data_IF_046900896013
#
_entry.id   IF_046900896013
#
_cell.length_a   1.000
_cell.length_b   1.000
_cell.length_c   1.000
_cell.angle_alpha   90.00
_cell.angle_beta   90.00
_cell.angle_gamma   90.00
#
_symmetry.space_group_name_H-M   'P 1'
#
loop_
_entity.id
_entity.type
_entity.pdbx_description
1 polymer ?
#
# COMPACT_ATOMS: atom_id res chain seq x y z
N UNK A 1 5.52 -21.90 -25.60
CA UNK A 1 4.57 -21.11 -26.19
C UNK A 1 4.75 -19.85 -26.17
N UNK A 2 5.44 -18.81 -26.81
CA UNK A 2 5.76 -17.60 -26.60
C UNK A 2 4.51 -16.89 -26.63
N UNK A 3 4.47 -15.56 -25.78
CA UNK A 3 3.05 -14.81 -25.28
C UNK A 3 3.29 -13.65 -26.61
N UNK A 4 1.86 -13.85 -27.32
CA UNK A 4 1.48 -12.51 -28.48
C UNK A 4 1.51 -11.50 -27.45
N UNK A 5 2.10 -10.74 -26.79
CA UNK A 5 2.19 -9.66 -26.04
C UNK A 5 2.64 -8.53 -26.80
N UNK A 6 2.58 -8.56 -28.15
CA UNK A 6 3.16 -7.54 -28.69
C UNK A 6 2.45 -6.90 -29.98
N UNK A 7 1.33 -7.20 -29.84
CA UNK A 7 0.67 -7.05 -31.33
C UNK A 7 0.33 -5.52 -31.15
N UNK A 8 -0.42 -4.78 -32.43
CA UNK A 8 -0.72 -3.76 -32.50
C UNK A 8 -1.63 -3.38 -31.50
N UNK A 9 -2.81 -4.21 -31.54
CA UNK A 9 -4.14 -4.16 -31.07
C UNK A 9 -4.24 -4.65 -29.64
N UNK A 10 -3.07 -5.26 -29.17
CA UNK A 10 -3.01 -5.09 -27.66
C UNK A 10 -2.30 -4.49 -27.04
N UNK A 11 -1.38 -3.45 -27.91
CA UNK A 11 -0.78 -2.09 -27.32
C UNK A 11 -1.78 -0.73 -27.30
N UNK A 12 -3.05 -1.03 -28.40
CA UNK A 12 -3.88 0.05 -28.38
C UNK A 12 -4.81 -0.28 -27.41
N UNK A 13 -5.06 -1.61 -26.88
CA UNK A 13 -6.38 -1.98 -25.63
C UNK A 13 -5.64 -1.50 -24.82
N UNK A 14 -4.44 -1.59 -24.35
CA UNK A 14 -3.76 -1.45 -22.99
C UNK A 14 -3.30 0.53 -22.76
N UNK A 15 -3.61 0.65 -23.70
CA UNK A 15 -3.71 2.29 -24.12
C UNK A 15 -4.55 2.57 -23.57
N UNK A 16 -5.77 2.43 -23.79
CA UNK A 16 -6.70 2.82 -23.63
C UNK A 16 -7.24 2.39 -22.58
N UNK A 17 -6.96 1.18 -21.92
CA UNK A 17 -7.44 1.20 -20.66
C UNK A 17 -6.87 2.11 -19.28
N UNK A 18 -5.48 2.31 -19.55
CA UNK A 18 -4.58 3.32 -19.20
C UNK A 18 -5.64 4.47 -19.10
N UNK A 19 -5.95 5.03 -20.24
CA UNK A 19 -7.06 6.61 -20.81
C UNK A 19 -8.02 6.40 -19.66
N UNK A 20 -8.91 5.42 -19.59
CA UNK A 20 -10.22 5.00 -19.24
C UNK A 20 -9.63 5.17 -17.64
N UNK A 21 -8.67 4.57 -17.16
CA UNK A 21 -7.85 4.94 -15.58
C UNK A 21 -7.50 6.12 -15.64
N UNK A 22 -6.93 6.63 -15.64
CA UNK A 22 -6.35 8.11 -15.89
C UNK A 22 -7.38 9.54 -15.59
N UNK A 23 -8.81 9.36 -16.65
CA UNK A 23 -10.02 9.99 -16.46
C UNK A 23 -11.05 9.45 -15.10
N UNK A 24 -10.99 7.93 -14.68
CA UNK A 24 -11.28 8.03 -13.43
C UNK A 24 -10.95 8.65 -12.76
N UNK A 25 -9.24 8.39 -12.10
CA UNK A 25 -8.67 8.95 -10.89
C UNK A 25 -9.21 10.14 -11.14
N UNK A 26 -8.82 11.37 -11.86
CA UNK A 26 -9.33 12.85 -12.33
C UNK A 26 -10.95 12.69 -11.36
N UNK A 27 -11.46 11.54 -11.92
CA UNK A 27 -13.21 11.54 -10.90
C UNK A 27 -13.22 11.30 -9.69
N UNK A 28 -12.49 10.68 -9.67
CA UNK A 28 -11.94 10.30 -7.86
C UNK A 28 -11.30 11.45 -7.27
N UNK A 29 -10.20 12.03 -7.82
CA UNK A 29 -9.98 13.38 -7.31
C UNK A 29 -11.06 14.39 -6.65
N UNK A 30 -11.80 14.37 -7.84
CA UNK A 30 -13.07 15.81 -7.89
C UNK A 30 -14.39 15.53 -7.03
N UNK A 31 -14.63 13.84 -6.77
CA UNK A 31 -16.07 13.83 -6.31
C UNK A 31 -15.77 12.57 -5.62
N UNK A 32 -14.51 12.00 -5.01
CA UNK A 32 -14.42 10.74 -4.43
C UNK A 32 -15.11 9.21 -5.22
N UNK A 33 -14.90 8.60 -4.42
CA UNK A 33 -15.49 7.30 -5.17
C UNK A 33 -17.23 7.22 -5.62
N UNK A 34 -17.71 8.25 -5.39
CA UNK A 34 -19.39 8.71 -5.85
C UNK A 34 -18.90 9.22 -7.21
N UNK A 35 -18.29 10.01 -7.33
CA UNK A 35 -17.71 10.58 -8.35
C UNK A 35 -17.80 9.78 -9.53
N UNK A 36 -16.89 8.68 -9.65
CA UNK A 36 -16.18 7.69 -10.69
C UNK A 36 -17.81 7.39 -11.75
N UNK A 37 -18.15 7.35 -12.92
CA UNK A 37 -19.48 6.86 -13.54
C UNK A 37 -18.67 6.92 -14.91
N UNK A 38 -18.93 5.69 -15.48
CA UNK A 38 -18.26 5.36 -16.95
C UNK A 38 -18.75 5.75 -17.83
N UNK A 39 -20.33 6.20 -17.61
CA UNK A 39 -20.47 6.92 -19.08
C UNK A 39 -19.75 8.22 -18.85
N UNK A 40 -19.83 9.31 -18.23
CA UNK A 40 -18.75 10.37 -18.16
C UNK A 40 -17.40 9.92 -18.86
N UNK A 41 -16.50 8.69 -17.93
CA UNK A 41 -15.41 8.85 -18.77
C UNK A 41 -15.51 8.79 -20.17
N UNK A 42 -16.53 7.70 -20.79
CA UNK A 42 -16.12 7.23 -22.17
C UNK A 42 -16.97 8.34 -22.85
N UNK A 43 -17.38 9.30 -22.77
CA UNK A 43 -17.90 10.56 -22.90
C UNK A 43 -16.26 11.71 -23.35
N UNK A 44 -15.51 11.80 -22.27
CA UNK A 44 -14.47 12.38 -22.44
C UNK A 44 -13.07 11.55 -23.14
N UNK A 45 -13.26 10.28 -23.08
CA UNK A 45 -11.98 10.06 -24.38
C UNK A 45 -12.93 9.69 -25.55
N UNK A 46 -14.01 9.94 -25.52
CA UNK A 46 -14.43 9.74 -27.12
C UNK A 46 -14.86 8.63 -26.91
N UNK A 47 -15.22 7.59 -26.57
CA UNK A 47 -15.96 6.44 -26.80
C UNK A 47 -17.21 6.43 -26.58
N UNK A 48 -18.01 5.43 -27.15
CA UNK A 48 -19.22 5.14 -27.06
C UNK A 48 -19.11 4.15 -25.63
N UNK A 49 -20.59 4.40 -25.05
CA UNK A 49 -21.12 3.64 -23.68
C UNK A 49 -20.67 2.26 -24.17
N UNK A 50 -21.34 1.51 -25.13
CA UNK A 50 -20.81 0.53 -25.53
C UNK A 50 -19.88 -0.27 -25.55
N UNK A 51 -18.56 0.85 -25.92
CA UNK A 51 -17.20 0.71 -26.55
C UNK A 51 -16.64 0.53 -25.17
N UNK A 52 -16.70 1.26 -24.29
CA UNK A 52 -16.25 1.67 -22.73
C UNK A 52 -16.47 -0.08 -21.89
N UNK A 53 -17.82 -0.84 -21.89
CA UNK A 53 -17.99 -1.82 -21.54
C UNK A 53 -17.38 -3.18 -21.89
N UNK A 54 -16.55 -2.64 -23.37
CA UNK A 54 -15.67 -4.07 -23.07
C UNK A 54 -14.25 -4.05 -22.43
N UNK A 55 -14.19 -2.61 -22.23
CA UNK A 55 -12.36 -2.71 -21.13
C UNK A 55 -13.06 -3.03 -19.43
N UNK A 56 -14.37 -2.16 -19.15
CA UNK A 56 -14.87 -2.44 -18.03
C UNK A 56 -16.20 -2.70 -17.99
N UNK A 57 -16.76 -3.41 -17.19
CA UNK A 57 -18.23 -4.89 -17.57
C UNK A 57 -19.30 -4.23 -16.68
N UNK A 58 -17.94 -3.51 -15.51
CA UNK A 58 -18.77 -2.13 -14.26
C UNK A 58 -18.00 -1.19 -13.91
N UNK A 59 -18.80 -0.66 -13.19
CA UNK A 59 -18.04 0.61 -12.13
C UNK A 59 -17.21 0.28 -11.27
N UNK A 60 -17.71 -0.90 -10.50
CA UNK A 60 -16.60 -1.52 -9.41
C UNK A 60 -15.59 -2.58 -9.92
N UNK A 61 -15.51 -2.91 -11.09
CA UNK A 61 -14.46 -3.27 -11.74
C UNK A 61 -13.46 -2.59 -11.85
N UNK A 62 -13.84 -1.22 -12.50
CA UNK A 62 -12.90 -0.22 -12.74
C UNK A 62 -12.13 0.09 -11.53
N UNK A 63 -13.00 0.40 -10.53
CA UNK A 63 -12.27 0.67 -8.77
C UNK A 63 -11.65 -0.62 -8.39
N UNK A 64 -12.02 -1.70 -8.64
CA UNK A 64 -11.32 -2.80 -8.05
C UNK A 64 -9.67 -2.93 -8.66
N UNK A 65 -10.05 -1.97 -10.32
CA UNK A 65 -8.73 -2.34 -10.82
C UNK A 65 -7.48 -1.20 -10.42
N UNK A 66 -8.28 0.02 -10.00
CA UNK A 66 -7.69 1.40 -9.20
C UNK A 66 -7.14 1.10 -7.78
N UNK A 67 -7.68 -0.41 -7.06
CA UNK A 67 -7.20 -0.65 -5.69
C UNK A 67 -5.81 -0.86 -5.73
N UNK A 68 -5.89 -2.24 -6.98
CA UNK A 68 -4.85 -2.65 -7.08
C UNK A 68 -3.77 -2.07 -7.57
N UNK A 69 -4.18 -1.05 -8.67
CA UNK A 69 -2.95 0.47 -8.78
C UNK A 69 -2.33 1.08 -8.04
N UNK A 70 -3.44 1.13 -7.07
CA UNK A 70 -3.27 2.05 -5.68
C UNK A 70 -2.16 1.47 -4.89
N UNK A 71 -2.42 0.37 -4.82
CA UNK A 71 -1.18 -0.58 -3.42
C UNK A 71 -0.12 -1.11 -4.93
N UNK A 72 -0.31 -1.00 -5.76
CA UNK A 72 0.99 -1.23 -6.44
C UNK A 72 2.64 -0.11 -6.72
N UNK A 73 1.54 1.46 -6.77
CA UNK A 73 1.95 2.63 -6.78
C UNK A 73 3.05 2.72 -5.16
N UNK A 74 1.70 2.14 -3.93
CA UNK A 74 2.61 2.47 -2.82
C UNK A 74 3.76 0.99 -2.28
N UNK A 75 3.26 -0.16 -3.06
CA UNK A 75 4.95 -0.90 -3.07
C UNK A 75 6.11 -0.15 -3.76
N UNK A 76 5.60 0.11 -5.31
CA UNK A 76 6.71 0.51 -6.00
C UNK A 76 7.60 2.06 -5.41
N UNK A 77 6.78 3.00 -4.60
CA UNK A 77 7.44 3.89 -3.55
C UNK A 77 8.54 3.37 -2.41
N UNK A 78 7.58 1.98 -2.18
CA UNK A 78 8.71 1.66 -0.84
C UNK A 78 9.87 0.82 -1.37
N UNK A 79 9.78 0.05 -2.43
CA UNK A 79 10.48 -0.86 -2.93
C UNK A 79 11.98 0.00 -3.38
N UNK A 80 11.54 0.93 -3.96
CA UNK A 80 12.44 2.04 -4.94
C UNK A 80 13.68 2.71 -3.74
N UNK A 81 13.27 2.86 -2.49
CA UNK A 81 14.05 3.05 -1.46
C UNK A 81 15.05 2.25 -1.39
N UNK A 82 16.23 2.40 -1.02
CA UNK A 82 17.98 1.85 -0.79
C UNK A 82 17.90 1.38 0.68
N UNK A 83 17.72 0.00 0.99
CA UNK A 83 18.00 -0.45 2.64
C UNK A 83 19.29 -1.02 2.67
N UNK A 84 20.10 -0.55 2.07
CA UNK A 84 21.26 -1.43 2.08
C UNK A 84 21.96 -0.93 3.80
N UNK A 85 22.10 0.47 4.13
CA UNK A 85 22.50 0.94 4.81
C UNK A 85 21.89 0.59 6.37
N UNK A 86 20.10 -0.53 5.98
CA UNK A 86 19.26 -1.16 7.04
C UNK A 86 19.44 -0.24 8.38
N UNK A 87 18.53 -0.68 9.26
CA UNK A 87 18.95 -0.29 11.04
C UNK A 87 17.56 0.97 11.07
N UNK A 88 17.46 1.75 11.58
CA UNK A 88 17.05 3.07 11.57
C UNK A 88 17.09 3.94 10.55
N UNK A 89 18.08 4.09 9.29
CA UNK A 89 17.95 4.89 8.29
C UNK A 89 17.15 4.37 7.28
N UNK A 90 17.32 3.12 7.07
CA UNK A 90 15.94 2.31 5.82
C UNK A 90 14.95 2.23 6.74
N UNK A 91 14.37 2.15 8.41
CA UNK A 91 13.19 2.17 8.36
C UNK A 91 12.71 3.65 8.18
N UNK A 92 13.27 5.29 8.52
CA UNK A 92 12.44 6.34 8.25
C UNK A 92 12.96 6.56 6.61
N UNK A 93 13.48 5.50 5.99
CA UNK A 93 13.25 6.21 4.20
C UNK A 93 12.13 5.30 3.87
N UNK A 94 11.66 3.96 4.44
CA UNK A 94 10.80 3.62 4.36
C UNK A 94 9.33 4.00 4.28
N UNK A 95 9.19 4.52 5.48
CA UNK A 95 8.02 5.10 6.37
C UNK A 95 7.99 6.53 5.76
N UNK A 96 8.90 7.20 4.99
CA UNK A 96 8.69 8.54 4.56
C UNK A 96 8.56 8.22 2.66
N UNK A 97 8.92 7.69 2.26
CA UNK A 97 8.67 7.10 1.26
C UNK A 97 7.05 6.92 0.91
N UNK A 98 6.42 5.86 1.60
CA UNK A 98 5.21 5.83 1.50
C UNK A 98 4.18 7.03 2.24
N UNK A 99 4.69 7.83 2.97
CA UNK A 99 3.93 9.26 3.03
C UNK A 99 3.62 10.30 1.94
N UNK A 100 5.41 10.32 1.40
CA UNK A 100 5.37 10.99 0.22
C UNK A 100 4.54 10.15 -1.08
N UNK A 101 4.18 9.56 -1.81
CA UNK A 101 3.43 8.64 -2.17
C UNK A 101 1.94 9.04 -1.77
N UNK A 102 1.64 8.78 -0.45
CA UNK A 102 -0.22 9.41 -0.02
C UNK A 102 -0.22 10.70 -0.34
N UNK A 103 0.84 11.67 0.05
CA UNK A 103 0.25 13.13 -0.03
C UNK A 103 0.43 13.34 -1.27
N UNK A 104 1.40 12.65 -2.21
CA UNK A 104 1.04 13.03 -4.09
C UNK A 104 0.27 12.52 -4.37
N UNK A 105 -0.61 11.26 -4.02
CA UNK A 105 -2.00 10.52 -4.06
C UNK A 105 -3.07 10.67 -3.56
N UNK A 106 -3.08 11.75 -3.03
CA UNK A 106 -4.05 11.18 -1.73
C UNK A 106 -5.23 10.46 -1.66
N UNK A 107 -6.01 10.45 -3.30
CA UNK A 107 -7.61 9.78 -3.58
C UNK A 107 -7.27 8.62 -3.68
N UNK A 108 -5.92 8.46 -4.47
CA UNK A 108 -5.52 6.38 -4.15
C UNK A 108 -5.07 6.02 -3.17
N UNK A 109 -4.71 7.11 -2.11
CA UNK A 109 -4.54 6.10 -0.61
C UNK A 109 -6.18 6.32 -0.03
N UNK A 110 -6.62 7.09 0.21
CA UNK A 110 -8.16 7.03 0.17
C UNK A 110 -8.90 5.91 -0.27
N UNK A 111 -8.21 5.72 -1.17
CA UNK A 111 -9.24 4.76 -2.07
C UNK A 111 -9.18 2.63 -1.12
N UNK A 112 -7.54 2.88 -1.13
CA UNK A 112 -7.21 1.59 -0.53
C UNK A 112 -7.18 1.89 0.88
N UNK A 113 -7.54 2.68 1.87
CA UNK A 113 -7.29 3.06 3.18
C UNK A 113 -8.51 3.89 4.18
N UNK A 114 -9.26 4.46 2.97
CA UNK A 114 -10.54 4.39 3.47
C UNK A 114 -11.72 4.11 3.91
N UNK A 115 -12.70 4.50 4.05
CA UNK A 115 -13.95 3.95 5.12
C UNK A 115 -14.24 2.94 3.96
N UNK A 116 -14.88 1.51 4.19
CA UNK A 116 -15.39 0.85 3.53
C UNK A 116 -16.87 1.49 2.57
N UNK A 117 -16.41 0.99 0.99
CA UNK A 117 -17.87 1.79 0.70
C UNK A 117 -18.79 0.42 0.63
N UNK A 118 -20.08 0.93 0.70
CA UNK A 118 -21.51 0.03 1.03
C UNK A 118 -21.63 -0.49 -0.83
N UNK A 119 -21.67 -1.55 -0.65
CA UNK A 119 -21.62 -2.63 -1.80
C UNK A 119 -20.40 -3.00 -2.64
N UNK A 120 -19.33 -2.15 -2.28
CA UNK A 120 -17.68 -2.50 -3.01
C UNK A 120 -17.04 -3.60 -1.96
N UNK A 121 -16.74 -4.57 -2.78
CA UNK A 121 -15.75 -5.50 -2.43
C UNK A 121 -14.50 -5.46 -3.13
N UNK A 122 -13.96 -5.30 -1.87
CA UNK A 122 -11.80 -5.35 -2.87
C UNK A 122 -11.87 -6.83 -3.09
N UNK A 123 -11.08 -6.84 -4.05
CA UNK A 123 -10.07 -7.81 -4.92
C UNK A 123 -9.11 -8.66 -3.81
N UNK A 124 -9.76 -10.37 -4.01
CA UNK A 124 -8.95 -10.86 -2.99
C UNK A 124 -7.51 -10.66 -3.23
N UNK A 125 -7.19 -10.53 -4.24
CA UNK A 125 -5.61 -10.05 -4.00
C UNK A 125 -5.07 -8.87 -3.70
N UNK A 126 -6.08 -8.20 -3.09
CA UNK A 126 -5.98 -6.95 -2.21
C UNK A 126 -4.75 -7.44 -1.26
N UNK A 127 -5.10 -8.32 -0.35
CA UNK A 127 -4.22 -9.24 0.85
C UNK A 127 -3.04 -8.50 0.31
N UNK A 128 -2.59 -9.52 -1.52
CA UNK A 128 -0.91 -9.94 -1.48
C UNK A 128 -0.50 -8.89 -2.02
N UNK A 129 -1.11 -7.91 -2.67
CA UNK A 129 -0.44 -6.09 -2.57
C UNK A 129 -0.31 -5.33 -1.16
N UNK A 130 -0.95 -5.53 -0.38
CA UNK A 130 -0.83 -5.21 0.88
C UNK A 130 1.01 -5.47 1.56
N UNK A 131 0.73 -6.62 1.38
CA UNK A 131 1.97 -7.42 1.86
C UNK A 131 3.08 -7.05 1.14
N UNK A 132 3.33 -6.59 -0.16
CA UNK A 132 3.80 -5.91 -0.92
C UNK A 132 4.83 -4.61 -0.53
N UNK A 133 3.56 -4.03 -0.06
CA UNK A 133 4.05 -2.78 0.66
C UNK A 133 4.49 -3.17 1.95
N UNK A 134 4.50 -4.05 2.56
CA UNK A 134 5.42 -4.12 4.24
C UNK A 134 6.23 -4.63 3.77
N UNK A 135 6.56 -5.43 3.21
CA UNK A 135 7.70 -6.31 2.56
C UNK A 135 8.98 -6.10 2.91
N UNK A 136 9.55 -4.60 2.85
CA UNK A 136 10.43 -4.15 2.69
C UNK A 136 10.95 -3.91 3.83
N UNK A 137 9.65 -3.38 4.82
CA UNK A 137 9.94 -3.60 6.46
C UNK A 137 10.23 -4.76 7.10
N UNK A 138 9.81 -5.98 6.94
CA UNK A 138 10.23 -7.21 7.14
C UNK A 138 11.68 -7.53 7.22
N UNK A 139 12.47 -7.09 5.84
CA UNK A 139 14.20 -7.25 5.74
C UNK A 139 15.11 -6.01 7.41
N UNK A 140 13.88 -5.00 7.94
CA UNK A 140 14.63 -4.02 8.27
C UNK A 140 14.77 -4.74 9.48
N UNK A 141 13.26 -4.77 9.95
CA UNK A 141 12.94 -5.42 11.59
C UNK A 141 14.07 -6.90 12.05
N UNK A 142 14.22 -7.36 10.43
CA UNK A 142 14.59 -9.18 11.24
C UNK A 142 16.24 -8.56 11.81
N UNK A 143 16.74 -7.61 11.54
CA UNK A 143 17.85 -6.76 12.57
C UNK A 143 17.62 -6.93 13.40
N UNK A 144 16.72 -6.46 14.02
CA UNK A 144 15.97 -6.00 15.48
C UNK A 144 16.26 -6.93 16.62
N UNK A 145 16.80 -6.21 17.65
CA UNK A 145 16.32 -7.68 19.28
C UNK A 145 15.43 -6.28 19.37
N UNK A 146 13.78 -7.21 19.86
CA UNK A 146 12.87 -6.17 20.57
C UNK A 146 12.85 -6.33 22.39
N UNK A 147 13.10 -5.07 22.86
CA UNK A 147 12.31 -4.59 24.32
C UNK A 147 11.50 -5.57 24.78
N UNK A 148 11.55 -6.18 25.76
CA UNK A 148 10.27 -6.88 26.75
C UNK A 148 9.12 -6.78 26.80
N UNK A 149 9.12 -5.13 26.38
CA UNK A 149 7.52 -4.92 26.48
C UNK A 149 6.78 -5.37 25.46
N UNK A 150 7.19 -5.54 24.28
CA UNK A 150 6.62 -6.19 22.86
C UNK A 150 6.59 -7.65 23.17
N UNK A 151 6.85 -8.85 23.77
CA UNK A 151 6.73 -9.93 24.10
C UNK A 151 5.65 -10.20 23.36
N UNK A 152 4.46 -9.63 24.32
CA UNK A 152 2.98 -10.22 24.06
C UNK A 152 2.66 -10.15 22.96
N UNK A 153 3.08 -9.36 22.22
CA UNK A 153 2.60 -9.30 20.63
C UNK A 153 3.41 -10.36 20.07
N UNK A 154 4.96 -10.18 20.65
CA UNK A 154 5.27 -11.32 19.56
C UNK A 154 4.73 -12.72 19.50
N UNK A 155 4.43 -13.63 20.82
CA UNK A 155 4.10 -14.50 21.13
C UNK A 155 2.87 -14.73 20.38
N UNK A 156 2.19 -13.71 20.22
CA UNK A 156 0.56 -13.49 19.19
C UNK A 156 0.88 -13.62 17.95
N UNK A 157 2.04 -12.86 17.55
CA UNK A 157 2.21 -13.42 16.04
C UNK A 157 3.01 -14.36 15.47
N UNK A 158 3.64 -14.71 16.23
CA UNK A 158 4.23 -15.93 16.40
C UNK A 158 3.41 -17.03 16.06
N UNK A 159 2.50 -17.33 16.53
CA UNK A 159 1.22 -18.15 16.37
C UNK A 159 0.38 -18.07 15.66
N UNK A 160 0.23 -16.65 14.70
CA UNK A 160 -0.61 -17.00 13.52
C UNK A 160 0.93 -17.44 12.75
N UNK A 161 2.19 -16.86 12.71
CA UNK A 161 2.46 -17.45 11.66
C UNK A 161 3.03 -19.18 12.02
N UNK A 162 2.52 -19.47 12.78
CA UNK A 162 2.20 -21.55 12.74
C UNK A 162 1.04 -22.01 11.99
N UNK A 163 -0.01 -21.21 11.96
CA UNK A 163 -1.16 -21.41 11.87
C UNK A 163 -1.28 -20.98 10.16
N UNK A 164 -0.57 -20.06 9.46
CA UNK A 164 -0.91 -19.65 8.65
C UNK A 164 0.33 -19.91 7.69
N UNK A 165 0.65 -20.73 7.06
CA UNK A 165 1.86 -20.65 6.26
C UNK A 165 1.93 -19.85 5.19
N UNK A 166 1.09 -19.30 4.52
CA UNK A 166 1.37 -18.67 3.53
C UNK A 166 1.63 -16.88 3.72
N UNK A 167 1.65 -17.14 5.82
CA UNK A 167 2.68 -15.61 6.14
C UNK A 167 3.53 -15.74 6.41
N UNK A 168 4.06 -17.18 7.06
CA UNK A 168 5.08 -17.78 7.35
C UNK A 168 6.00 -17.63 5.82
N UNK A 169 5.70 -17.80 4.49
CA UNK A 169 6.35 -17.93 3.60
C UNK A 169 6.80 -16.38 2.93
N UNK A 170 5.45 -15.73 3.26
CA UNK A 170 5.88 -14.28 2.34
C UNK A 170 6.86 -13.37 3.90
N UNK A 171 7.11 -14.00 5.08
CA UNK A 171 7.89 -13.33 6.24
C UNK A 171 9.34 -13.96 5.62
N UNK A 172 9.75 -15.32 5.40
CA UNK A 172 10.72 -15.75 4.50
C UNK A 172 11.15 -15.10 3.20
N UNK A 173 10.36 -15.24 2.63
CA UNK A 173 10.91 -14.19 1.12
C UNK A 173 11.00 -13.01 1.28
N UNK A 174 11.18 -12.28 2.54
CA UNK A 174 11.66 -10.91 2.51
C UNK A 174 12.78 -11.38 3.67
N UNK A 175 13.09 -11.97 4.85
CA UNK A 175 13.69 -12.06 5.62
C UNK A 175 14.75 -13.29 5.43
N UNK A 176 14.32 -13.98 4.30
CA UNK A 176 15.38 -15.24 4.21
C UNK A 176 15.48 -16.08 5.46
N UNK A 177 14.84 -15.93 6.41
CA UNK A 177 15.13 -16.17 7.28
C UNK A 177 13.13 -17.08 8.69
N UNK A 178 13.34 -17.83 9.48
CA UNK A 178 12.58 -18.35 10.45
C UNK A 178 12.66 -18.29 11.89
N UNK A 179 11.87 -19.06 12.31
CA UNK A 179 11.68 -19.08 13.85
C UNK A 179 11.34 -17.64 14.31
N UNK A 180 12.80 -17.38 15.44
CA UNK A 180 12.66 -16.01 15.94
C UNK A 180 12.82 -14.76 15.54
N UNK A 181 13.66 -14.72 14.21
CA UNK A 181 13.89 -13.71 13.74
C UNK A 181 12.84 -13.64 13.27
N UNK A 182 11.94 -14.38 12.44
CA UNK A 182 10.65 -14.47 11.39
C UNK A 182 9.54 -13.47 12.24
N UNK A 183 9.78 -14.14 13.56
CA UNK A 183 8.74 -13.53 14.84
C UNK A 183 8.82 -12.15 14.98
N UNK A 184 10.12 -11.27 15.24
CA UNK A 184 10.70 -10.61 15.32
C UNK A 184 10.24 -9.28 14.20
N UNK A 185 10.65 -10.10 12.73
CA UNK A 185 10.56 -9.36 11.53
C UNK A 185 9.18 -9.03 11.39
N UNK A 186 8.35 -9.92 11.67
CA UNK A 186 6.50 -9.53 11.49
C UNK A 186 6.15 -8.77 12.33
N UNK A 187 6.41 -8.81 13.92
CA UNK A 187 6.64 -7.83 14.86
C UNK A 187 6.55 -6.45 14.43
N UNK A 188 7.51 -5.96 14.33
CA UNK A 188 7.87 -4.30 13.72
C UNK A 188 7.04 -4.06 12.72
N UNK A 189 6.95 -4.96 11.75
CA UNK A 189 5.98 -4.51 10.24
C UNK A 189 4.86 -4.01 10.82
N UNK A 190 4.34 -5.12 11.14
CA UNK A 190 3.17 -5.09 11.99
C UNK A 190 2.59 -3.84 13.15
N UNK A 191 3.73 -3.45 13.54
CA UNK A 191 4.07 -2.24 15.00
C UNK A 191 3.97 -1.01 14.03
N UNK A 192 4.90 -1.13 12.72
CA UNK A 192 5.24 0.34 12.03
C UNK A 192 3.71 0.75 11.30
N UNK A 193 2.98 -0.49 10.62
CA UNK A 193 1.58 -0.11 9.89
C UNK A 193 0.65 0.82 10.27
N UNK A 194 -0.07 0.44 11.72
CA UNK A 194 -1.11 1.70 12.42
C UNK A 194 -0.28 3.16 12.61
N UNK A 195 1.19 3.26 13.16
CA UNK A 195 1.22 4.37 13.26
C UNK A 195 1.58 5.07 11.94
N UNK A 196 2.30 4.88 11.13
CA UNK A 196 2.26 5.19 9.42
C UNK A 196 0.98 5.53 9.13
N UNK A 197 0.28 4.45 8.83
CA UNK A 197 -0.87 4.83 8.77
C UNK A 197 -2.10 5.24 9.10
N UNK A 198 -1.99 5.99 11.07
CA UNK A 198 -2.40 6.83 11.45
C UNK A 198 -2.54 8.20 11.18
N UNK A 199 -0.62 8.34 10.89
CA UNK A 199 -0.35 9.94 11.07
C UNK A 199 -0.45 10.16 9.46
N UNK A 200 -0.31 9.47 8.43
CA UNK A 200 -0.70 9.74 6.73
C UNK A 200 -1.99 10.00 6.78
N UNK A 201 -3.10 8.95 7.73
CA UNK A 201 -4.54 9.48 7.06
C UNK A 201 -5.30 10.76 7.69
N UNK A 202 -4.71 11.18 9.17
CA UNK A 202 -4.96 12.06 9.39
C UNK A 202 -4.40 13.51 8.81
N UNK A 203 -3.11 13.54 8.25
CA UNK A 203 -2.91 14.28 7.48
C UNK A 203 -3.65 14.91 6.28
N UNK A 204 -3.37 13.20 5.44
CA UNK A 204 -4.42 13.64 4.15
C UNK A 204 -5.83 13.91 4.31
N UNK A 205 -6.15 13.71 5.55
CA UNK A 205 -8.04 13.91 6.08
C UNK A 205 -8.00 15.47 6.29
N UNK A 206 -7.00 16.36 6.91
CA UNK A 206 -6.84 17.64 7.11
C UNK A 206 -6.62 17.75 9.05
N UNK A 207 -7.22 16.65 9.02
CA UNK A 207 -7.16 16.68 11.05
C UNK A 207 -5.99 17.31 11.49
N UNK A 208 -4.90 17.74 11.14
CA UNK A 208 -3.90 18.17 11.58
C UNK A 208 -3.79 19.61 11.59
N UNK A 209 -4.88 20.41 10.70
CA UNK A 209 -5.12 21.31 10.20
C UNK A 209 -5.13 21.93 11.24
N UNK A 210 -4.37 23.74 11.74
CA UNK A 210 -4.08 24.47 12.51
C UNK A 210 -3.38 23.84 13.86
N UNK A 211 -3.38 22.44 13.91
CA UNK A 211 -2.42 22.22 15.17
C UNK A 211 -1.01 23.00 15.47
N UNK A 212 -0.46 23.84 14.44
CA UNK A 212 1.08 24.22 14.40
C UNK A 212 1.60 23.18 14.61
N UNK A 213 2.09 21.92 14.00
CA UNK A 213 2.86 20.96 13.81
C UNK A 213 3.25 20.52 12.14
N UNK A 214 4.73 19.96 12.38
CA UNK A 214 4.94 18.70 10.85
C UNK A 214 4.19 17.78 11.05
N UNK A 215 3.26 17.19 9.84
CA UNK A 215 3.27 15.77 10.18
C UNK A 215 3.96 14.98 10.01
N UNK A 216 4.90 15.18 9.23
CA UNK A 216 6.52 14.53 8.50
C UNK A 216 7.61 14.77 10.12
N UNK A 217 7.43 15.56 10.79
CA UNK A 217 8.28 15.93 12.26
C UNK A 217 7.24 14.13 13.38
N UNK A 218 6.26 14.27 13.65
CA UNK A 218 5.38 13.35 14.35
C UNK A 218 5.71 12.00 13.74
N UNK A 219 6.12 11.95 12.26
CA UNK A 219 6.13 10.26 11.67
C UNK A 219 7.29 9.81 12.04
N UNK A 220 8.11 10.89 12.05
CA UNK A 220 10.01 11.05 12.18
C UNK A 220 10.17 10.47 14.04
N UNK A 221 9.39 10.86 14.81
CA UNK A 221 9.35 11.04 15.87
C UNK A 221 9.05 9.50 16.37
N UNK A 222 8.04 9.06 16.13
CA UNK A 222 6.81 7.43 15.85
C UNK A 222 7.97 6.97 15.37
N UNK A 223 8.88 7.04 14.56
CA UNK A 223 9.68 6.02 13.77
C UNK A 223 10.93 5.54 14.68
N UNK A 224 11.19 6.62 15.18
CA UNK A 224 12.74 7.06 16.18
C UNK A 224 12.50 6.10 17.07
N UNK A 225 11.20 6.01 17.78
CA UNK A 225 10.13 5.64 19.07
C UNK A 225 10.63 3.64 18.63
N UNK A 226 9.97 3.32 17.47
CA UNK A 226 10.28 2.07 17.00
C UNK A 226 11.24 1.63 16.66
N UNK A 227 12.08 2.12 16.22
CA UNK A 227 13.58 2.11 16.17
C UNK A 227 14.11 1.58 17.02
N UNK A 228 13.55 2.30 17.99
CA UNK A 228 14.51 2.28 19.90
C UNK A 228 13.56 0.86 20.29
N UNK A 229 12.78 0.70 20.79
CA UNK A 229 12.00 -0.64 20.23
C UNK A 229 12.52 -1.70 20.28
N UNK A 230 12.83 -1.68 18.80
CA UNK A 230 13.55 -3.30 18.08
C UNK A 230 14.95 -3.26 18.44
N UNK A 231 15.42 -2.04 18.85
CA UNK A 231 17.22 -1.42 19.12
C UNK A 231 17.85 -1.88 17.91
N UNK A 232 17.15 -1.06 16.52
CA UNK A 232 18.19 -1.05 15.35
C UNK A 232 18.97 -0.31 15.39
N UNK A 233 19.92 -0.94 14.47
CA UNK A 233 21.20 -0.19 14.56
C UNK A 233 21.33 0.93 13.49
#
# INVERSE_FOLDING_TARGET
MTVRANSPRARYREQTRSEIKDVAVRQLAAGGIEGVALLRIAKEIGLSGPALYRYFASRDDLLAELVLDAYEGAAAAVHAVDTEDGGRAALHALTHAYREWAVAQPHLYLLIQGTPVAGFTAPTDTVLKARSVLGPFLSVFAQGRPLVRVDPLVAQLRTWLREKPEVAAWVEQWTGQTGTVADVALTGAVMTWPQMHGTVSLEITGQFDGMGHDPATMLDIQTAILADTFQLP
#
